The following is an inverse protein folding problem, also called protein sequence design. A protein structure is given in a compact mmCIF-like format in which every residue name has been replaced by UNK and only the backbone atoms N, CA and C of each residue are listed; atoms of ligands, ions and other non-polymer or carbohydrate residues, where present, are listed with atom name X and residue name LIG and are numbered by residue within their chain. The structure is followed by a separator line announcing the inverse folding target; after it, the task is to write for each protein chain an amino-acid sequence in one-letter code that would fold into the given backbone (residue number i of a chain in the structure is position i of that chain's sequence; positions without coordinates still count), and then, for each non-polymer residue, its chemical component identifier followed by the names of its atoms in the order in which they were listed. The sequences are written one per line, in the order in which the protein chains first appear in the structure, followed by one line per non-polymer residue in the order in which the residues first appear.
data_IF_390744791404
#
_entry.id   IF_390744791404
#
_cell.length_a   1.000
_cell.length_b   1.000
_cell.length_c   1.000
_cell.angle_alpha   90.00
_cell.angle_beta   90.00
_cell.angle_gamma   90.00
#
_symmetry.space_group_name_H-M   'P 1'
#
loop_
_entity.id
_entity.type
_entity.pdbx_description
1 polymer ?
#
# COMPACT_ATOMS: atom_id res chain seq x y z
N UNK A 1 29.82 71.76 65.50
CA UNK A 1 29.08 70.76 65.40
C UNK A 1 29.05 70.63 63.70
N UNK A 2 29.32 69.76 63.10
CA UNK A 2 29.80 69.32 61.81
C UNK A 2 30.17 67.80 61.59
N UNK A 3 29.15 67.34 60.60
CA UNK A 3 29.29 65.74 60.81
C UNK A 3 30.35 65.35 59.43
N UNK A 4 31.56 64.70 59.17
CA UNK A 4 31.95 64.56 58.16
C UNK A 4 31.09 63.57 57.47
N UNK A 5 30.91 63.63 56.03
CA UNK A 5 30.59 62.68 55.20
C UNK A 5 31.44 61.65 55.05
N UNK A 6 30.95 60.54 54.99
CA UNK A 6 31.59 59.13 54.27
C UNK A 6 31.30 59.04 52.95
N UNK A 7 32.29 59.01 52.25
CA UNK A 7 32.46 59.32 50.80
C UNK A 7 31.50 57.44 50.78
N UNK A 8 30.87 57.10 49.81
CA UNK A 8 30.88 55.21 49.39
C UNK A 8 31.47 55.76 48.17
N UNK A 9 32.65 54.31 48.30
CA UNK A 9 33.36 53.89 46.94
C UNK A 9 32.19 53.04 46.34
N UNK A 10 31.37 53.46 45.12
CA UNK A 10 31.15 52.68 44.30
C UNK A 10 32.35 51.91 43.21
N UNK A 11 32.44 50.31 44.24
CA UNK A 11 32.98 49.88 43.55
C UNK A 11 32.08 49.35 42.09
N UNK A 12 32.54 49.95 41.21
CA UNK A 12 32.22 49.16 39.68
C UNK A 12 32.28 47.62 39.89
N UNK A 13 31.32 46.94 39.43
CA UNK A 13 31.76 45.52 39.78
C UNK A 13 32.07 45.11 37.87
N UNK A 14 33.60 44.88 37.77
CA UNK A 14 34.25 44.15 37.03
C UNK A 14 33.13 43.24 36.12
N UNK A 15 32.43 43.54 34.79
CA UNK A 15 31.51 43.20 33.55
C UNK A 15 32.81 41.85 33.65
N UNK A 16 32.10 40.39 34.44
CA UNK A 16 32.16 39.41 34.25
C UNK A 16 31.79 39.01 32.70
N UNK A 17 33.30 39.27 32.03
CA UNK A 17 33.29 39.15 30.03
C UNK A 17 32.71 37.47 30.33
N UNK A 18 31.46 37.21 30.13
CA UNK A 18 30.62 35.89 29.53
C UNK A 18 31.60 35.75 28.07
N UNK A 19 32.65 34.87 28.58
CA UNK A 19 33.32 34.25 28.14
C UNK A 19 32.67 33.26 26.87
N UNK A 20 31.88 33.90 25.48
CA UNK A 20 31.40 33.29 24.48
C UNK A 20 32.36 32.32 24.34
N UNK A 21 32.14 30.99 24.52
CA UNK A 21 32.33 29.74 24.16
C UNK A 21 32.42 30.17 22.58
N UNK A 22 33.89 30.11 22.26
CA UNK A 22 33.90 29.98 20.48
C UNK A 22 33.32 28.88 20.10
N UNK A 23 32.17 28.55 19.41
CA UNK A 23 31.73 27.24 18.96
C UNK A 23 33.02 26.97 17.73
N UNK A 24 33.96 26.72 18.41
CA UNK A 24 35.05 25.64 17.31
C UNK A 24 34.16 25.28 15.82
N UNK A 25 34.64 26.34 14.68
CA UNK A 25 33.88 25.58 13.51
C UNK A 25 34.28 24.27 13.38
N UNK A 26 33.61 23.81 12.71
CA UNK A 26 33.94 21.85 12.79
C UNK A 26 35.50 22.17 11.83
N UNK A 27 36.56 21.04 11.75
CA UNK A 27 37.27 21.16 10.85
C UNK A 27 37.09 21.05 9.69
N UNK A 28 37.74 21.28 8.47
CA UNK A 28 37.17 21.36 6.94
C UNK A 28 36.96 20.08 6.19
N UNK A 29 38.07 19.08 7.03
CA UNK A 29 37.59 17.62 6.60
C UNK A 29 36.25 17.49 6.79
N UNK A 30 35.75 18.05 8.32
CA UNK A 30 34.56 16.74 8.90
C UNK A 30 33.22 17.84 8.06
N UNK A 31 33.60 18.94 7.55
CA UNK A 31 32.65 19.80 6.85
C UNK A 31 32.60 19.08 5.03
N UNK A 32 33.51 19.16 4.87
CA UNK A 32 33.22 18.17 3.54
C UNK A 32 33.13 16.97 3.73
N UNK A 33 33.22 15.75 4.58
CA UNK A 33 32.60 14.63 4.77
C UNK A 33 31.19 14.33 5.15
N UNK A 34 30.88 15.35 6.28
CA UNK A 34 29.19 15.91 6.21
C UNK A 34 28.55 16.38 4.57
N UNK A 35 29.50 17.25 3.80
CA UNK A 35 28.35 17.95 2.81
C UNK A 35 28.24 16.08 1.76
N UNK A 36 29.35 15.85 1.92
CA UNK A 36 29.23 14.57 0.98
C UNK A 36 28.19 13.50 1.23
N UNK A 37 28.07 13.18 2.83
CA UNK A 37 26.91 12.35 3.11
C UNK A 37 25.51 12.68 2.94
N UNK A 38 25.15 14.37 2.86
CA UNK A 38 24.13 15.05 2.64
C UNK A 38 23.77 14.99 1.05
N UNK A 39 24.89 15.05 0.09
CA UNK A 39 24.70 15.16 -1.10
C UNK A 39 24.31 13.93 -1.50
N UNK A 40 24.60 12.55 -0.72
CA UNK A 40 24.50 11.12 -1.15
C UNK A 40 22.95 11.12 -0.68
N UNK A 41 22.76 11.75 0.34
CA UNK A 41 21.47 10.84 1.24
C UNK A 41 20.13 11.85 0.41
N UNK A 42 20.59 12.67 0.10
CA UNK A 42 19.59 13.76 -0.79
C UNK A 42 18.99 13.19 -2.48
N UNK A 43 20.89 12.75 -2.79
CA UNK A 43 20.67 11.97 -4.21
C UNK A 43 19.73 10.60 -3.81
N UNK A 44 19.95 9.80 -3.12
CA UNK A 44 19.38 8.53 -2.99
C UNK A 44 17.75 8.67 -2.58
N UNK A 45 17.30 10.09 -1.67
CA UNK A 45 15.86 10.32 -1.35
C UNK A 45 14.98 10.33 -2.26
N UNK A 46 15.86 11.41 -4.06
CA UNK A 46 15.20 11.48 -5.58
C UNK A 46 15.61 10.02 -5.78
N UNK A 47 16.55 9.50 -6.52
CA UNK A 47 16.91 8.51 -7.24
C UNK A 47 15.69 7.26 -7.10
N UNK A 48 15.25 7.27 -5.97
CA UNK A 48 14.11 5.92 -5.52
C UNK A 48 12.70 6.37 -6.24
N UNK A 49 11.91 7.84 -6.02
CA UNK A 49 11.06 8.09 -6.96
C UNK A 49 11.04 7.97 -8.06
N UNK A 50 12.06 8.60 -8.84
CA UNK A 50 12.50 9.03 -10.32
C UNK A 50 12.65 7.34 -10.58
N UNK A 51 12.99 6.21 -10.11
CA UNK A 51 13.06 5.04 -10.56
C UNK A 51 11.25 4.58 -11.18
N UNK A 52 10.27 4.89 -10.67
CA UNK A 52 8.92 4.47 -10.02
C UNK A 52 8.61 4.71 -11.95
N UNK A 53 7.78 3.77 -12.45
CA UNK A 53 7.62 3.81 -13.54
C UNK A 53 6.28 4.96 -13.98
N UNK A 54 6.22 5.66 -15.00
CA UNK A 54 7.17 5.52 -16.08
C UNK A 54 8.59 6.24 -16.02
N UNK A 55 9.81 5.15 -15.75
CA UNK A 55 11.15 5.73 -15.62
C UNK A 55 12.15 5.22 -16.43
N UNK A 56 13.22 6.06 -16.97
CA UNK A 56 14.17 5.67 -17.73
C UNK A 56 14.95 4.42 -17.98
N UNK A 57 15.56 3.29 -18.46
CA UNK A 57 16.68 2.39 -18.38
C UNK A 57 17.85 3.08 -17.40
N UNK A 58 18.56 3.65 -17.85
CA UNK A 58 19.21 4.48 -16.74
C UNK A 58 18.77 4.60 -15.29
N UNK A 59 18.14 5.38 -15.17
CA UNK A 59 17.54 5.83 -13.54
C UNK A 59 17.07 4.82 -12.83
N UNK A 60 16.36 4.18 -13.52
CA UNK A 60 15.91 2.22 -13.52
C UNK A 60 17.60 1.12 -12.63
N UNK A 61 18.51 1.69 -13.26
CA UNK A 61 19.68 0.70 -13.16
C UNK A 61 20.36 1.54 -12.26
N UNK A 62 20.63 2.46 -11.91
CA UNK A 62 21.23 3.29 -10.86
C UNK A 62 20.77 2.91 -9.81
N UNK A 63 19.55 3.40 -9.29
CA UNK A 63 18.81 2.99 -8.30
C UNK A 63 18.30 1.26 -7.90
N UNK A 64 18.23 0.60 -8.52
CA UNK A 64 18.80 -0.80 -8.69
C UNK A 64 20.14 -1.12 -8.25
N UNK A 65 20.99 -0.23 -8.58
CA UNK A 65 22.59 -0.86 -8.12
C UNK A 65 22.76 -0.86 -6.79
N UNK A 66 23.74 -2.23 -6.72
CA UNK A 66 24.29 -2.91 -5.37
C UNK A 66 24.73 -0.85 -4.86
N UNK A 67 25.34 -0.55 -5.50
CA UNK A 67 25.95 0.86 -4.74
C UNK A 67 24.65 2.05 -3.88
N UNK A 68 23.70 1.59 -4.65
CA UNK A 68 22.44 2.75 -3.92
C UNK A 68 21.74 1.47 -2.95
N UNK A 69 21.28 0.43 -3.33
CA UNK A 69 20.40 -0.50 -2.93
C UNK A 69 20.90 -0.61 -1.03
N UNK A 70 22.07 -0.68 -1.07
CA UNK A 70 23.01 -1.13 0.11
C UNK A 70 21.96 0.24 1.29
N UNK A 71 22.30 0.99 1.01
CA UNK A 71 21.65 2.49 1.35
C UNK A 71 19.82 2.43 1.60
N UNK A 72 19.65 2.20 0.46
CA UNK A 72 18.16 2.45 0.27
C UNK A 72 17.27 1.68 1.11
N UNK A 73 17.69 0.23 1.17
CA UNK A 73 17.19 -0.90 1.54
C UNK A 73 17.53 -0.82 3.03
N UNK A 74 18.66 -0.34 3.53
CA UNK A 74 18.81 -0.32 5.11
C UNK A 74 17.81 0.54 5.73
N UNK A 75 17.55 1.78 4.96
CA UNK A 75 16.76 3.23 5.31
C UNK A 75 14.93 2.78 4.77
N UNK A 76 14.62 2.33 4.02
CA UNK A 76 13.80 1.08 3.84
C UNK A 76 13.27 2.51 3.08
N UNK A 77 14.05 3.77 1.89
CA UNK A 77 13.68 4.46 0.89
C UNK A 77 13.08 4.27 0.10
N UNK A 78 13.20 3.08 -0.88
CA UNK A 78 12.53 2.62 -1.93
C UNK A 78 11.20 2.05 -2.27
N UNK A 79 10.69 2.37 -0.98
CA UNK A 79 9.16 1.95 -0.92
C UNK A 79 8.13 3.05 -0.79
N UNK A 80 8.25 4.08 -0.07
CA UNK A 80 7.78 5.37 -0.54
C UNK A 80 6.80 5.75 -1.13
N UNK A 81 7.44 5.73 -2.87
CA UNK A 81 6.71 6.19 -3.56
C UNK A 81 5.50 5.53 -4.09
N UNK A 82 5.91 4.22 -3.85
CA UNK A 82 4.89 3.10 -4.88
C UNK A 82 3.66 3.50 -3.85
N UNK A 83 3.36 3.62 -2.82
CA UNK A 83 1.60 4.17 -1.98
C UNK A 83 1.05 5.15 -2.75
N UNK A 84 1.95 6.24 -3.36
CA UNK A 84 1.46 7.14 -4.20
C UNK A 84 1.40 7.03 -5.11
N UNK A 85 1.95 6.17 -6.31
CA UNK A 85 2.01 5.98 -7.50
C UNK A 85 0.77 6.21 -8.48
N UNK A 86 0.96 6.90 -9.73
CA UNK A 86 -0.32 7.75 -10.05
C UNK A 86 -1.44 6.21 -10.70
N UNK A 87 -1.35 5.17 -11.05
CA UNK A 87 -1.96 3.74 -11.34
C UNK A 87 -2.01 3.31 -10.19
N UNK A 88 -3.73 3.73 -9.84
CA UNK A 88 -4.53 3.52 -8.72
C UNK A 88 -4.59 1.50 -8.80
N UNK A 89 -4.57 0.54 -8.24
CA UNK A 89 -4.89 -0.79 -8.66
C UNK A 89 -5.97 -1.08 -9.06
N UNK A 90 -6.34 -1.87 -9.92
CA UNK A 90 -7.82 -2.00 -10.02
C UNK A 90 -8.83 -2.40 -8.82
N UNK A 91 -9.39 -2.04 -8.26
CA UNK A 91 -10.20 -2.09 -6.73
C UNK A 91 -11.17 -3.14 -7.05
N UNK A 92 -11.27 -4.19 -6.71
CA UNK A 92 -12.46 -5.00 -6.62
C UNK A 92 -13.99 -4.81 -5.56
N UNK A 93 -14.61 -4.50 -6.35
CA UNK A 93 -15.95 -4.62 -5.38
C UNK A 93 -16.58 -5.66 -5.82
N UNK A 94 -17.59 -6.45 -4.69
CA UNK A 94 -18.12 -7.53 -4.46
C UNK A 94 -19.52 -7.15 -4.25
N UNK A 95 -20.49 -7.63 -5.31
CA UNK A 95 -21.92 -7.38 -5.50
C UNK A 95 -22.23 -8.90 -4.90
N UNK A 96 -23.37 -9.18 -4.49
CA UNK A 96 -23.95 -9.88 -3.28
C UNK A 96 -25.47 -10.48 -3.57
N UNK A 97 -25.72 -11.57 -3.77
CA UNK A 97 -27.28 -11.40 -3.83
C UNK A 97 -27.91 -12.93 -2.98
N UNK A 98 -28.47 -13.37 -1.50
CA UNK A 98 -28.94 -13.96 -0.70
C UNK A 98 -30.72 -14.10 -1.39
N UNK A 99 -30.78 -15.66 -1.81
CA UNK A 99 -32.40 -16.28 -1.77
C UNK A 99 -32.19 -17.17 -0.48
N UNK A 100 -33.91 -17.26 -0.50
CA UNK A 100 -34.26 -18.54 0.26
C UNK A 100 -34.71 -19.55 -0.20
N UNK A 101 -35.43 -20.19 0.41
CA UNK A 101 -36.04 -21.79 -0.28
C UNK A 101 -37.22 -21.04 -1.41
N UNK A 102 -37.95 -20.71 -1.35
CA UNK A 102 -38.60 -20.21 -2.35
C UNK A 102 -37.88 -19.34 -3.68
N UNK A 103 -36.68 -18.81 -3.42
CA UNK A 103 -36.07 -17.68 -4.36
C UNK A 103 -36.47 -16.57 -4.32
N UNK A 104 -36.80 -16.45 -3.30
CA UNK A 104 -37.46 -14.73 -2.60
C UNK A 104 -35.63 -14.21 -2.35
N UNK A 105 -35.70 -12.86 -2.37
CA UNK A 105 -34.26 -12.28 -2.07
C UNK A 105 -34.33 -12.10 -1.08
N UNK A 106 -33.53 -12.53 0.07
CA UNK A 106 -33.20 -11.74 1.35
C UNK A 106 -32.49 -10.85 1.71
N UNK A 107 -31.75 -10.76 1.14
CA UNK A 107 -30.65 -10.07 0.74
C UNK A 107 -29.89 -9.24 -0.12
N UNK A 108 -29.81 -8.59 -0.55
CA UNK A 108 -28.72 -7.78 -1.53
C UNK A 108 -28.03 -6.93 -1.24
N UNK A 109 -26.63 -6.45 -2.00
CA UNK A 109 -26.02 -5.30 -1.43
C UNK A 109 -24.69 -5.83 -2.11
N UNK A 110 -23.49 -4.36 -1.70
CA UNK A 110 -22.59 -4.54 -2.42
C UNK A 110 -21.58 -4.36 -1.43
N UNK A 111 -19.85 -4.77 -1.38
CA UNK A 111 -18.58 -3.94 -0.71
C UNK A 111 -17.50 -3.91 -1.28
N UNK A 112 -16.92 -2.76 -1.31
CA UNK A 112 -17.45 -1.84 0.05
C UNK A 112 -18.44 -0.84 -0.81
N UNK A 113 -19.40 -0.44 0.41
CA UNK A 113 -20.65 0.43 0.11
C UNK A 113 -20.35 1.70 0.90
N UNK A 114 -19.90 3.10 0.92
CA UNK A 114 -19.94 4.54 1.29
C UNK A 114 -21.40 4.87 2.61
N UNK A 115 -22.15 4.23 1.87
CA UNK A 115 -23.85 4.45 2.54
C UNK A 115 -24.25 3.68 3.31
N UNK A 116 -23.88 2.06 3.42
CA UNK A 116 -23.88 1.35 4.16
C UNK A 116 -23.10 1.17 5.63
N UNK A 117 -21.83 1.42 4.86
CA UNK A 117 -20.31 0.95 5.83
C UNK A 117 -19.97 2.43 6.56
N UNK A 118 -20.92 2.93 7.52
CA UNK A 118 -20.20 3.70 8.86
C UNK A 118 -19.61 3.20 9.89
N UNK A 119 -19.01 3.91 10.52
CA UNK A 119 -17.84 4.70 9.91
C UNK A 119 -17.05 4.29 8.89
N UNK A 120 -15.62 5.47 8.90
CA UNK A 120 -14.97 5.12 7.80
C UNK A 120 -13.92 4.09 7.70
N UNK A 121 -13.35 3.86 9.25
CA UNK A 121 -12.91 2.52 9.00
C UNK A 121 -13.43 1.53 8.78
N UNK A 122 -14.74 0.92 9.25
CA UNK A 122 -15.85 0.05 8.86
C UNK A 122 -16.45 -0.41 7.27
N UNK A 123 -16.37 1.03 6.12
CA UNK A 123 -15.83 0.81 5.07
C UNK A 123 -14.33 0.24 4.76
N UNK A 124 -13.51 0.93 5.05
CA UNK A 124 -12.05 0.30 5.09
C UNK A 124 -11.68 -0.94 5.18
N UNK A 125 -11.86 -1.99 6.30
CA UNK A 125 -11.92 -3.37 6.79
C UNK A 125 -12.76 -3.62 4.98
N UNK A 126 -14.50 -3.38 4.65
CA UNK A 126 -14.93 -4.32 3.90
C UNK A 126 -13.72 -4.05 2.29
N UNK A 127 -13.39 -2.66 2.35
CA UNK A 127 -12.77 -2.26 0.67
C UNK A 127 -11.52 -3.72 0.86
N UNK A 128 -10.61 -3.77 2.08
CA UNK A 128 -9.28 -4.79 2.07
C UNK A 128 -9.99 -6.21 2.07
N UNK A 129 -10.98 -6.05 2.75
CA UNK A 129 -11.58 -7.54 2.05
C UNK A 129 -12.20 -7.69 0.60
N UNK A 130 -12.72 -6.94 0.35
CA UNK A 130 -12.64 -6.89 -1.57
C UNK A 130 -11.35 -6.70 -2.38
N UNK A 131 -10.58 -6.57 -1.97
CA UNK A 131 -9.13 -6.24 -2.54
C UNK A 131 -8.36 -7.01 -2.57
N UNK A 132 -8.31 -7.72 -1.18
CA UNK A 132 -7.42 -9.07 -1.11
C UNK A 132 -8.11 -10.17 -1.14
N UNK A 133 -9.22 -9.94 -1.99
CA UNK A 133 -9.46 -11.31 -2.26
C UNK A 133 -8.66 -12.61 -2.96
N UNK A 134 -8.22 -11.83 -4.05
CA UNK A 134 -6.97 -12.32 -4.96
C UNK A 134 -5.71 -12.58 -4.66
N UNK A 135 -5.25 -12.06 -3.45
CA UNK A 135 -4.04 -11.82 -2.95
C UNK A 135 -3.96 -12.64 -1.70
N UNK A 136 -4.02 -13.98 -3.14
CA UNK A 136 -3.61 -15.11 -2.04
C UNK A 136 -1.87 -15.77 -2.04
N UNK A 137 -1.54 -17.16 -1.64
CA UNK A 137 -0.07 -17.54 -1.69
C UNK A 137 0.48 -17.51 -3.56
N UNK A 138 1.63 -17.42 -2.66
CA UNK A 138 2.49 -16.82 -4.32
C UNK A 138 2.31 -18.62 -5.43
N UNK A 139 1.99 -19.44 -4.48
CA UNK A 139 2.23 -20.58 -5.49
C UNK A 139 0.55 -21.00 -5.83
N UNK A 140 -0.44 -20.38 -5.40
CA UNK A 140 -1.40 -20.46 -5.93
C UNK A 140 -2.01 -19.64 -7.16
N UNK A 141 -2.78 -20.01 -8.16
CA UNK A 141 -2.81 -19.11 -8.93
C UNK A 141 -4.19 -18.21 -8.26
N UNK A 142 -4.14 -17.06 -8.84
CA UNK A 142 -4.97 -16.00 -8.25
C UNK A 142 -6.11 -15.74 -8.37
N UNK A 143 -6.75 -16.20 -9.50
CA UNK A 143 -7.96 -17.22 -9.78
C UNK A 143 -8.20 -17.92 -8.72
N UNK A 144 -7.86 -19.06 -9.09
CA UNK A 144 -8.15 -20.13 -7.42
C UNK A 144 -8.29 -19.35 -6.36
N UNK A 145 -7.24 -18.47 -6.15
CA UNK A 145 -7.89 -17.99 -4.69
C UNK A 145 -8.54 -16.77 -4.48
N UNK A 146 -8.76 -15.89 -5.76
CA UNK A 146 -10.07 -15.55 -5.99
C UNK A 146 -11.13 -16.31 -5.71
N UNK A 147 -11.76 -17.43 -6.36
CA UNK A 147 -12.72 -18.20 -6.68
C UNK A 147 -12.72 -18.70 -5.25
N UNK A 148 -11.92 -19.30 -4.25
CA UNK A 148 -11.95 -19.74 -2.67
C UNK A 148 -12.11 -18.29 -2.08
N UNK A 149 -12.20 -16.82 -2.02
CA UNK A 149 -11.87 -16.39 -1.19
C UNK A 149 -13.40 -15.64 -1.29
N UNK A 150 -14.04 -15.78 -3.06
CA UNK A 150 -15.58 -15.20 -3.40
C UNK A 150 -16.49 -16.45 -2.36
N UNK A 151 -16.05 -17.55 -2.35
CA UNK A 151 -16.69 -19.19 -1.82
C UNK A 151 -17.05 -18.66 -0.12
N UNK A 152 -16.10 -18.30 0.01
CA UNK A 152 -16.03 -18.25 1.67
C UNK A 152 -16.78 -16.79 1.81
N UNK A 153 -16.67 -15.96 1.06
CA UNK A 153 -17.96 -14.84 1.23
C UNK A 153 -19.37 -15.14 1.48
N UNK A 154 -19.51 -15.75 0.29
CA UNK A 154 -21.05 -16.66 -0.17
C UNK A 154 -21.26 -17.45 0.82
N UNK A 155 -20.61 -18.06 1.69
CA UNK A 155 -20.67 -19.12 2.93
C UNK A 155 -21.10 -18.29 4.05
N UNK A 156 -20.32 -17.21 4.18
CA UNK A 156 -20.54 -16.16 5.28
C UNK A 156 -22.06 -15.92 5.39
N UNK A 157 -22.39 -15.12 3.92
CA UNK A 157 -23.65 -14.65 3.72
C UNK A 157 -24.61 -15.41 4.03
N UNK A 158 -24.65 -17.03 3.37
CA UNK A 158 -25.29 -17.50 3.32
C UNK A 158 -25.79 -17.49 5.75
N UNK A 159 -24.93 -17.79 6.32
CA UNK A 159 -24.83 -18.32 7.48
C UNK A 159 -25.32 -16.68 8.39
N UNK A 160 -25.52 -15.46 7.50
CA UNK A 160 -25.48 -14.46 8.02
C UNK A 160 -27.00 -14.20 7.87
N UNK A 161 -27.59 -14.51 6.71
CA UNK A 161 -28.82 -14.47 6.64
C UNK A 161 -29.60 -15.44 6.43
N UNK A 162 -29.43 -16.38 6.52
CA UNK A 162 -30.21 -18.08 6.89
C UNK A 162 -30.59 -18.44 5.64
N UNK A 163 -29.74 -17.82 4.73
CA UNK A 163 -30.47 -18.16 3.29
C UNK A 163 -30.20 -19.56 2.60
N UNK A 164 -30.97 -19.84 1.56
CA UNK A 164 -30.57 -20.72 0.89
C UNK A 164 -29.51 -21.37 0.11
N UNK A 165 -29.44 -19.79 -0.64
CA UNK A 165 -28.72 -19.69 -2.31
C UNK A 165 -28.10 -18.58 -1.67
N UNK A 166 -26.37 -18.37 -2.28
CA UNK A 166 -25.85 -16.98 -2.59
C UNK A 166 -25.08 -16.99 -3.49
N UNK A 167 -25.26 -15.68 -4.61
CA UNK A 167 -24.80 -15.44 -5.75
C UNK A 167 -23.57 -14.27 -5.10
N UNK A 168 -22.72 -14.04 -5.70
CA UNK A 168 -21.48 -13.78 -5.52
C UNK A 168 -20.76 -13.03 -6.68
N UNK A 169 -21.09 -11.50 -7.31
CA UNK A 169 -20.22 -10.63 -8.33
C UNK A 169 -18.37 -10.46 -7.86
N UNK A 170 -17.35 -10.53 -7.71
CA UNK A 170 -16.58 -10.05 -8.28
C UNK A 170 -16.49 -8.97 -9.34
N UNK A 171 -16.37 -7.41 -8.77
CA UNK A 171 -16.41 -6.56 -10.18
C UNK A 171 -15.59 -5.54 -9.94
N UNK A 172 -14.70 -5.16 -11.25
CA UNK A 172 -13.70 -4.60 -10.99
C UNK A 172 -14.53 -2.80 -12.19
N UNK A 173 -14.13 -1.39 -11.39
CA UNK A 173 -14.55 0.06 -11.59
C UNK A 173 -13.47 0.07 -12.61
N UNK A 174 -13.96 -0.05 -13.88
CA UNK A 174 -12.32 0.76 -14.53
C UNK A 174 -12.73 2.14 -14.60
N UNK A 175 -11.40 2.74 -14.74
CA UNK A 175 -11.04 4.37 -15.13
C UNK A 175 -11.91 5.12 -16.31
N UNK A 176 -12.55 5.82 -16.42
CA UNK A 176 -13.02 6.92 -17.52
C UNK A 176 -11.63 6.47 -18.93
N UNK A 177 -12.45 6.27 -19.81
CA UNK A 177 -11.20 6.53 -20.99
C UNK A 177 -10.91 8.22 -21.16
N UNK A 178 -9.98 8.89 -21.91
CA UNK A 178 -10.23 10.16 -22.08
C UNK A 178 -10.88 10.80 -22.91
N UNK A 179 -11.64 9.38 -24.07
CA UNK A 179 -12.66 9.69 -24.64
C UNK A 179 -13.70 10.34 -23.93
N UNK A 180 -14.79 8.81 -22.76
CA UNK A 180 -15.16 8.97 -22.20
C UNK A 180 -15.72 10.07 -21.12
N UNK A 181 -14.39 10.53 -20.59
CA UNK A 181 -14.35 11.91 -19.75
C UNK A 181 -14.75 12.88 -20.59
N UNK A 182 -13.73 13.21 -22.20
CA UNK A 182 -14.36 13.82 -22.85
C UNK A 182 -15.78 14.59 -23.46
N UNK A 183 -16.57 13.11 -23.26
CA UNK A 183 -17.72 13.13 -23.85
C UNK A 183 -18.81 13.49 -22.20
N UNK A 184 -18.33 13.77 -20.73
CA UNK A 184 -18.87 13.88 -19.71
C UNK A 184 -19.87 12.38 -19.17
N UNK A 185 -19.25 11.09 -19.48
CA UNK A 185 -20.05 10.37 -19.62
C UNK A 185 -19.76 10.16 -17.76
N UNK A 186 -20.99 9.71 -17.15
CA UNK A 186 -20.85 9.43 -15.53
C UNK A 186 -19.62 8.41 -15.54
N UNK A 187 -18.70 8.48 -14.80
CA UNK A 187 -17.95 7.14 -13.85
C UNK A 187 -18.71 6.17 -13.05
N UNK A 188 -20.02 6.22 -12.98
CA UNK A 188 -20.79 4.85 -12.26
C UNK A 188 -21.80 4.52 -12.96
N UNK A 189 -21.80 4.64 -14.51
CA UNK A 189 -22.49 3.96 -15.69
C UNK A 189 -21.91 2.40 -15.61
N UNK A 190 -23.27 1.23 -15.86
CA UNK A 190 -22.79 0.12 -16.11
C UNK A 190 -21.48 -0.13 -16.85
N UNK A 191 -21.37 0.47 -17.80
CA UNK A 191 -20.50 0.46 -18.54
C UNK A 191 -18.86 0.48 -18.41
N UNK A 192 -18.61 1.18 -17.51
CA UNK A 192 -17.57 1.30 -16.54
C UNK A 192 -16.59 0.17 -15.76
N UNK A 193 -17.77 -1.00 -15.24
CA UNK A 193 -18.09 -2.10 -14.54
C UNK A 193 -17.56 -3.54 -15.37
N UNK A 194 -16.74 -4.29 -14.76
CA UNK A 194 -16.48 -5.32 -15.30
C UNK A 194 -16.37 -6.37 -14.52
N UNK A 195 -17.62 -7.70 -14.85
CA UNK A 195 -17.26 -8.71 -13.98
C UNK A 195 -16.59 -9.73 -14.07
N UNK A 196 -15.42 -9.71 -13.08
CA UNK A 196 -14.29 -10.65 -13.18
C UNK A 196 -14.87 -11.98 -13.15
N UNK A 197 -15.32 -12.35 -12.16
CA UNK A 197 -15.54 -13.75 -11.52
C UNK A 197 -16.96 -13.67 -10.97
N UNK A 198 -18.33 -15.12 -11.06
CA UNK A 198 -19.23 -15.38 -10.44
C UNK A 198 -19.03 -16.56 -9.76
N UNK A 199 -19.89 -16.39 -8.59
CA UNK A 199 -19.51 -17.73 -7.80
C UNK A 199 -20.82 -17.56 -6.95
N UNK A 200 -20.86 -19.16 -6.87
CA UNK A 200 -22.78 -19.08 -6.56
C UNK A 200 -22.15 -20.47 -5.00
N UNK A 201 -23.17 -20.16 -4.06
CA UNK A 201 -23.10 -21.05 -3.11
C UNK A 201 -24.49 -21.41 -2.61
N UNK A 202 -24.46 -22.81 -2.10
CA UNK A 202 -25.74 -23.23 -1.27
C UNK A 202 -25.80 -23.54 0.01
N UNK A 203 -26.78 -23.69 0.51
CA UNK A 203 -26.93 -24.01 2.44
C UNK A 203 -26.08 -25.56 2.51
N UNK A 204 -26.65 -26.19 1.52
CA UNK A 204 -26.35 -27.64 1.64
C UNK A 204 -24.76 -27.70 1.79
N UNK A 205 -24.26 -27.33 0.78
CA UNK A 205 -22.50 -27.13 0.96
C UNK A 205 -21.42 -26.34 2.06
N UNK A 206 -22.31 -25.81 3.00
CA UNK A 206 -22.03 -25.53 4.35
C UNK A 206 -21.45 -26.67 5.02
N UNK A 207 -22.31 -27.71 5.07
CA UNK A 207 -21.72 -28.71 5.81
C UNK A 207 -20.49 -29.34 5.37
N UNK A 208 -20.05 -29.03 4.63
CA UNK A 208 -18.55 -29.79 3.77
C UNK A 208 -17.31 -28.35 4.28
N UNK A 209 -16.69 -28.65 4.29
CA UNK A 209 -15.59 -27.62 4.54
C UNK A 209 -15.22 -27.37 3.42
N UNK A 210 -14.30 -25.99 3.27
CA UNK A 210 -14.30 -25.28 1.45
C UNK A 210 -12.80 -25.68 1.42
N UNK A 211 -12.52 -26.29 0.23
CA UNK A 211 -11.31 -26.81 -0.48
C UNK A 211 -10.70 -25.84 -0.30
N UNK A 212 -9.33 -25.88 0.10
CA UNK A 212 -8.52 -24.75 -0.02
C UNK A 212 -7.56 -25.41 -1.63
N UNK A 213 -7.49 -24.03 -2.53
CA UNK A 213 -6.74 -24.78 -3.72
C UNK A 213 -5.33 -24.98 -3.41
N UNK A 214 -4.68 -26.00 -4.07
CA UNK A 214 -3.62 -26.52 -3.76
C UNK A 214 -2.37 -25.83 -4.84
N UNK A 215 -1.13 -26.15 -4.75
CA UNK A 215 -0.70 -25.26 -5.57
C UNK A 215 -0.38 -26.12 -7.23
N UNK A 216 -0.25 -25.54 -8.23
CA UNK A 216 0.04 -26.80 -8.98
C UNK A 216 1.31 -27.54 -9.06
N UNK A 217 1.29 -28.57 -9.61
CA UNK A 217 2.02 -29.89 -9.73
C UNK A 217 4.27 -28.97 -10.04
N UNK A 218 5.20 -29.08 -9.63
CA UNK A 218 6.04 -28.50 -9.95
C UNK A 218 6.34 -29.21 -11.19
N UNK A 219 6.03 -27.69 -12.04
CA UNK A 219 6.79 -28.22 -13.64
C UNK A 219 8.26 -29.05 -13.20
N UNK A 220 8.21 -30.00 -13.34
CA UNK A 220 9.76 -30.69 -13.52
C UNK A 220 11.15 -29.87 -14.77
N UNK A 221 10.96 -29.17 -14.96
CA UNK A 221 11.71 -28.12 -15.59
C UNK A 221 13.56 -28.55 -14.49
N UNK A 222 13.87 -29.46 -14.93
CA UNK A 222 15.21 -28.75 -14.29
C UNK A 222 16.24 -27.93 -14.82
N UNK A 223 15.82 -26.85 -14.13
CA UNK A 223 17.05 -25.93 -14.65
C UNK A 223 18.37 -25.84 -15.12
N UNK A 224 18.84 -26.64 -15.59
CA UNK A 224 20.07 -26.66 -15.75
C UNK A 224 21.21 -25.49 -15.48
N UNK A 225 21.81 -25.45 -13.92
CA UNK A 225 22.68 -24.58 -13.51
C UNK A 225 23.16 -23.88 -15.05
N UNK A 226 23.40 -22.97 -15.08
CA UNK A 226 24.78 -22.35 -15.56
C UNK A 226 26.00 -23.13 -15.07
N UNK A 227 26.40 -23.96 -16.16
CA UNK A 227 28.35 -24.06 -15.75
C UNK A 227 28.92 -22.93 -16.21
N UNK A 228 29.29 -22.53 -14.61
CA UNK A 228 30.15 -21.61 -14.60
C UNK A 228 31.64 -21.68 -15.37
N UNK A 229 31.57 -21.77 -16.33
CA UNK A 229 32.84 -21.89 -17.48
C UNK A 229 33.42 -20.39 -18.25
N UNK A 230 32.50 -19.52 -18.13
CA UNK A 230 33.17 -18.64 -18.70
C UNK A 230 33.09 -17.11 -17.38
N UNK A 231 34.51 -16.91 -17.04
CA UNK A 231 35.18 -16.16 -16.20
C UNK A 231 36.29 -16.09 -16.52
#
# INVERSE_FOLDING_TARGET
MAKSGKKRDHQLAEGQGGQTASKGRPAVWVRILISIAVLWHVFVVFISPLAVQPASILVAGIATSPYVRWYTDSLYLNQGYHFFGPDPPRNHLVRYSVTDQQGAVVAEGSFPDKAAQRPRLFYHRHMMLADQAGNGPPDIPADDWLRFSLRAYARQLLRTYDGERAAIECVVHNPLTPRMSLQGVDPNTPETFETVMVVEESAAALAEPLPIPAPPAPETTAESLPAGNDL
#
